data_IF_766055815924
#
_entry.id   IF_766055815924
#
_cell.length_a   1.000
_cell.length_b   1.000
_cell.length_c   1.000
_cell.angle_alpha   90.00
_cell.angle_beta   90.00
_cell.angle_gamma   90.00
#
_symmetry.space_group_name_H-M   'P 1'
#
loop_
_entity.id
_entity.type
_entity.pdbx_description
1 polymer ?
#
# COMPACT_ATOMS: atom_id res chain seq x y z
N UNK A 1 -10.09 -16.70 -18.94
CA UNK A 1 -10.35 -15.03 -18.62
C UNK A 1 -10.13 -14.65 -19.79
N UNK A 2 -10.98 -13.94 -20.67
CA UNK A 2 -10.35 -13.32 -22.27
C UNK A 2 -9.75 -12.31 -21.82
N UNK A 3 -8.81 -11.77 -22.96
CA UNK A 3 -8.30 -10.41 -23.22
C UNK A 3 -9.14 -9.48 -22.69
N UNK A 4 -10.34 -8.82 -23.17
CA UNK A 4 -11.35 -8.16 -23.37
C UNK A 4 -11.85 -8.22 -21.70
N UNK A 5 -12.27 -9.39 -20.77
CA UNK A 5 -12.02 -9.07 -20.15
C UNK A 5 -11.67 -8.49 -18.82
N UNK A 6 -10.27 -9.09 -19.07
CA UNK A 6 -9.26 -8.61 -18.28
C UNK A 6 -8.80 -6.71 -18.21
N UNK A 7 -9.20 -6.40 -19.85
CA UNK A 7 -9.21 -5.03 -20.06
C UNK A 7 -10.22 -4.31 -18.86
N UNK A 8 -11.68 -4.85 -19.35
CA UNK A 8 -12.46 -4.14 -18.09
C UNK A 8 -12.18 -4.30 -16.80
N UNK A 9 -11.59 -5.02 -15.96
CA UNK A 9 -11.54 -5.62 -15.09
C UNK A 9 -10.41 -4.67 -14.48
N UNK A 10 -9.31 -4.19 -15.22
CA UNK A 10 -8.06 -3.26 -14.95
C UNK A 10 -8.85 -2.11 -15.07
N UNK A 11 -9.68 -1.71 -16.24
CA UNK A 11 -10.32 -0.52 -16.24
C UNK A 11 -11.00 0.15 -15.19
N UNK A 12 -12.40 -0.91 -14.62
CA UNK A 12 -12.67 -0.88 -13.49
C UNK A 12 -12.21 -0.56 -12.30
N UNK A 13 -10.36 -1.65 -11.96
CA UNK A 13 -9.97 -0.74 -11.05
C UNK A 13 -9.12 0.41 -10.77
N UNK A 14 -8.68 0.80 -11.95
CA UNK A 14 -8.13 2.14 -12.00
C UNK A 14 -9.13 3.48 -12.10
N UNK A 15 -10.78 2.83 -12.47
CA UNK A 15 -11.58 4.10 -12.15
C UNK A 15 -12.05 3.68 -10.23
N UNK A 16 -12.14 2.62 -9.98
CA UNK A 16 -11.62 2.30 -8.48
C UNK A 16 -10.95 3.25 -7.67
N UNK A 17 -9.74 3.44 -8.07
CA UNK A 17 -8.46 3.75 -7.48
C UNK A 17 -8.58 5.17 -7.86
N UNK A 18 -9.44 6.04 -8.52
CA UNK A 18 -9.67 7.47 -8.56
C UNK A 18 -10.65 7.55 -8.08
N UNK A 19 -11.55 6.76 -7.82
CA UNK A 19 -12.81 7.21 -6.62
C UNK A 19 -12.38 7.50 -5.18
N UNK A 20 -10.89 7.37 -4.85
CA UNK A 20 -10.41 6.38 -3.47
C UNK A 20 -9.74 7.74 -3.44
N UNK A 21 -9.50 8.73 -2.23
CA UNK A 21 -8.71 9.76 -1.64
C UNK A 21 -7.32 9.51 -1.81
N UNK A 22 -6.26 9.36 -2.64
CA UNK A 22 -4.84 9.25 -1.71
C UNK A 22 -3.95 9.94 -2.73
N UNK A 23 -2.82 10.62 -1.98
CA UNK A 23 -2.28 11.70 -2.58
C UNK A 23 -0.40 11.39 -2.44
N UNK A 24 -0.63 10.01 -1.97
CA UNK A 24 1.23 9.31 -2.09
C UNK A 24 0.95 8.22 -2.48
N UNK A 25 2.27 8.54 -3.82
CA UNK A 25 2.42 7.05 -4.47
C UNK A 25 4.10 6.60 -3.89
N UNK A 26 4.01 5.16 -3.74
CA UNK A 26 5.32 4.48 -3.30
C UNK A 26 5.70 3.50 -3.98
N UNK A 27 7.26 3.61 -4.36
CA UNK A 27 7.79 2.11 -5.06
C UNK A 27 8.46 1.77 -3.92
N UNK A 28 8.16 0.85 -3.29
CA UNK A 28 9.62 -0.30 -2.27
C UNK A 28 10.19 -1.86 -3.28
N UNK A 29 11.08 -1.30 -2.98
CA UNK A 29 12.08 -1.92 -3.63
C UNK A 29 12.62 -3.10 -2.47
N UNK A 30 13.44 -4.27 -3.34
CA UNK A 30 14.05 -4.77 -2.10
C UNK A 30 15.88 -4.84 -2.53
N UNK A 31 16.64 -5.65 -1.52
CA UNK A 31 18.08 -5.20 -2.39
C UNK A 31 18.34 -5.88 -3.27
N UNK A 32 17.62 -7.35 -3.72
CA UNK A 32 17.40 -8.00 -4.57
C UNK A 32 16.23 -8.48 -4.93
N UNK A 33 15.98 -8.14 -5.59
CA UNK A 33 14.19 -8.52 -6.58
C UNK A 33 14.26 -9.64 -7.36
N UNK A 34 15.49 -10.52 -7.80
CA UNK A 34 15.19 -11.06 -8.27
C UNK A 34 15.30 -12.89 -7.53
N UNK A 35 15.33 -12.47 -6.28
CA UNK A 35 16.03 -13.86 -5.22
C UNK A 35 14.44 -13.43 -4.20
N UNK A 36 14.08 -12.32 -4.19
CA UNK A 36 13.21 -12.19 -3.27
C UNK A 36 11.55 -13.17 -3.36
N UNK A 37 11.40 -13.86 -2.79
CA UNK A 37 10.43 -15.00 -3.40
C UNK A 37 8.50 -13.73 -2.70
N UNK A 38 7.87 -14.15 -3.12
CA UNK A 38 6.28 -13.33 -2.96
C UNK A 38 6.03 -13.67 -1.43
N UNK A 39 6.28 -14.35 -0.57
CA UNK A 39 5.91 -14.70 0.46
C UNK A 39 6.64 -14.09 1.46
N UNK A 40 8.07 -14.16 1.50
CA UNK A 40 9.09 -13.46 1.84
C UNK A 40 8.91 -12.20 2.13
N UNK A 41 8.25 -11.04 0.43
CA UNK A 41 8.13 -10.20 0.22
C UNK A 41 6.66 -9.53 0.67
N UNK A 42 5.59 -10.35 1.14
CA UNK A 42 4.60 -10.02 2.13
C UNK A 42 4.95 -10.43 3.12
N UNK A 43 5.58 -10.97 3.98
CA UNK A 43 5.92 -10.76 5.41
C UNK A 43 6.88 -9.31 5.75
N UNK A 44 7.78 -8.82 4.93
CA UNK A 44 8.38 -8.35 5.31
C UNK A 44 7.53 -6.78 5.00
N UNK A 45 6.77 -6.50 4.36
CA UNK A 45 5.58 -5.82 3.92
C UNK A 45 4.59 -5.87 5.02
N UNK A 46 4.21 -6.94 5.35
CA UNK A 46 2.75 -7.02 6.76
C UNK A 46 3.97 -6.53 7.61
N UNK A 47 5.05 -6.75 8.30
CA UNK A 47 5.19 -6.25 8.86
C UNK A 47 6.00 -4.80 9.07
N UNK A 48 6.44 -4.31 8.19
CA UNK A 48 6.31 -3.03 7.54
C UNK A 48 5.26 -2.13 7.86
N UNK A 49 4.29 -2.53 7.32
CA UNK A 49 2.94 -1.60 7.46
C UNK A 49 2.57 -1.61 8.71
N UNK A 50 2.84 -2.97 9.50
CA UNK A 50 2.66 -3.17 11.00
C UNK A 50 3.02 -1.62 11.95
N UNK A 51 4.47 -1.44 11.43
CA UNK A 51 5.55 -0.78 12.26
C UNK A 51 4.72 1.03 11.40
N UNK A 52 4.44 0.99 10.49
CA UNK A 52 3.91 2.48 9.90
C UNK A 52 2.73 2.56 10.56
N UNK A 53 1.57 2.06 10.98
CA UNK A 53 0.51 1.67 11.52
C UNK A 53 0.64 2.31 12.69
N UNK A 54 2.04 1.94 13.60
CA UNK A 54 2.00 2.45 14.86
C UNK A 54 3.02 3.44 15.51
N UNK A 55 3.66 3.92 13.96
CA UNK A 55 4.26 5.04 14.12
C UNK A 55 3.13 6.52 13.93
N UNK A 56 2.20 6.22 12.84
CA UNK A 56 0.95 7.29 13.05
C UNK A 56 0.24 7.34 13.97
N UNK A 57 -0.77 5.81 14.43
CA UNK A 57 -1.12 5.89 15.36
C UNK A 57 -1.16 4.88 16.79
N UNK A 58 0.31 5.46 17.02
CA UNK A 58 0.69 4.83 18.37
C UNK A 58 0.24 3.12 18.67
N UNK A 59 -0.56 3.53 19.73
CA UNK A 59 -1.15 2.30 20.74
C UNK A 59 -2.50 1.84 20.24
N UNK A 60 -3.28 2.60 19.31
CA UNK A 60 -4.51 2.70 18.91
C UNK A 60 -4.50 1.67 17.49
N UNK A 61 -2.91 1.72 16.80
CA UNK A 61 -3.11 1.17 16.22
C UNK A 61 -3.31 -0.56 16.54
N UNK A 62 -3.23 -1.12 17.91
CA UNK A 62 -3.01 -2.54 18.38
C UNK A 62 -4.37 -2.45 18.99
N UNK A 63 -4.55 -1.48 19.75
CA UNK A 63 -5.54 -1.64 20.69
C UNK A 63 -7.11 -1.61 20.00
N UNK A 64 -7.02 -0.59 18.78
CA UNK A 64 -8.20 -0.46 17.90
C UNK A 64 -8.26 -1.19 16.38
N UNK A 65 -7.07 -1.53 16.08
CA UNK A 65 -6.83 -2.09 14.86
C UNK A 65 -6.84 -0.65 13.98
N UNK A 66 -6.51 0.60 14.33
CA UNK A 66 -6.51 1.66 13.37
C UNK A 66 -5.37 1.61 12.26
N UNK A 67 -5.68 1.15 11.03
CA UNK A 67 -4.74 0.89 10.13
C UNK A 67 -4.75 2.48 8.86
N UNK A 68 -3.11 2.61 8.61
CA UNK A 68 -3.65 3.77 7.65
C UNK A 68 -3.84 3.30 6.44
N UNK A 69 -4.99 3.63 5.78
CA UNK A 69 -5.42 2.98 4.21
C UNK A 69 -4.36 3.28 3.59
N UNK A 70 -4.64 2.40 2.37
CA UNK A 70 -3.95 1.88 1.31
C UNK A 70 -4.16 1.13 0.45
N UNK A 71 -3.48 1.11 -0.78
CA UNK A 71 -3.84 0.06 -2.06
C UNK A 71 -2.32 -0.79 -1.96
N UNK A 72 -1.85 -1.38 -2.40
CA UNK A 72 -0.82 -2.38 -2.27
C UNK A 72 -0.56 -3.38 -3.38
N UNK A 73 0.34 -2.96 -4.51
CA UNK A 73 0.33 -3.83 -5.57
C UNK A 73 1.83 -4.30 -6.20
N UNK A 74 2.02 -5.72 -6.41
CA UNK A 74 2.90 -5.97 -6.98
C UNK A 74 3.06 -5.99 -8.36
N UNK A 75 4.58 -6.06 -8.26
CA UNK A 75 5.53 -6.12 -9.94
C UNK A 75 6.37 -6.89 -9.44
N UNK A 76 6.11 -7.88 -10.65
CA UNK A 76 7.26 -8.98 -10.77
C UNK A 76 8.23 -8.14 -12.18
N UNK A 77 7.87 -7.28 -12.75
CA UNK A 77 8.99 -7.17 -14.31
C UNK A 77 8.25 -7.59 -15.50
N UNK A 78 9.20 -7.48 -16.52
CA UNK A 78 8.51 -8.55 -17.56
C UNK A 78 9.21 -9.87 -17.61
N UNK A 79 10.12 -10.12 -16.89
CA UNK A 79 10.78 -11.31 -16.76
C UNK A 79 10.96 -11.87 -15.44
N UNK A 80 10.29 -11.48 -14.33
CA UNK A 80 10.50 -12.15 -12.98
C UNK A 80 11.59 -11.76 -12.27
N UNK A 81 12.76 -10.74 -12.87
CA UNK A 81 13.52 -10.16 -12.46
C UNK A 81 13.92 -8.76 -11.45
N UNK A 82 12.62 -8.50 -11.29
CA UNK A 82 12.98 -7.36 -10.59
C UNK A 82 11.21 -7.17 -9.64
N UNK A 83 11.34 -8.00 -8.80
CA UNK A 83 10.10 -7.81 -7.67
C UNK A 83 9.75 -6.27 -7.08
N UNK A 84 8.97 -5.96 -7.02
CA UNK A 84 8.72 -4.70 -6.29
C UNK A 84 7.60 -4.59 -6.12
N UNK A 85 7.72 -3.24 -4.98
CA UNK A 85 5.59 -3.10 -4.59
C UNK A 85 5.31 -1.82 -4.86
N UNK A 86 4.48 -1.38 -5.54
CA UNK A 86 3.61 -0.31 -5.60
C UNK A 86 2.70 -0.09 -4.38
N UNK A 87 2.51 1.02 -4.05
CA UNK A 87 1.28 1.90 -3.43
C UNK A 87 0.86 2.65 -3.45
N UNK A 88 -0.67 3.04 -3.30
CA UNK A 88 -1.10 4.39 -3.28
C UNK A 88 -1.31 4.60 -1.85
N UNK A 89 -1.97 5.96 -1.42
CA UNK A 89 -2.26 5.92 0.37
C UNK A 89 -2.82 7.25 0.03
N UNK A 90 -3.60 7.96 1.18
CA UNK A 90 -3.66 9.23 1.69
C UNK A 90 -2.32 9.67 2.57
N UNK A 91 -2.26 10.70 2.59
CA UNK A 91 -0.98 11.40 3.30
C UNK A 91 -1.89 11.37 4.84
N UNK A 92 -1.33 10.79 6.22
CA UNK A 92 -2.09 11.13 7.06
C UNK A 92 -1.21 12.44 7.57
N UNK A 93 -0.22 12.90 7.52
CA UNK A 93 0.32 14.45 7.77
C UNK A 93 -0.41 15.41 6.98
N UNK A 94 -0.12 16.76 7.49
CA UNK A 94 0.02 17.86 6.45
C UNK A 94 0.44 17.82 5.27
N UNK A 95 1.88 17.73 5.68
CA UNK A 95 2.55 17.89 4.55
C UNK A 95 3.11 16.50 3.37
N UNK A 96 2.29 16.30 2.86
CA UNK A 96 2.81 14.82 1.59
C UNK A 96 4.22 14.63 1.56
N UNK A 97 5.59 15.66 1.35
CA UNK A 97 6.60 15.52 1.52
C UNK A 97 7.05 14.58 2.39
N UNK A 98 6.56 15.39 3.92
CA UNK A 98 7.01 14.75 5.14
C UNK A 98 6.98 13.08 5.14
N UNK A 99 5.44 13.18 5.15
CA UNK A 99 5.40 11.62 4.90
C UNK A 99 6.15 10.72 3.82
N UNK A 100 6.43 11.04 2.65
CA UNK A 100 6.57 10.47 1.41
C UNK A 100 8.16 9.86 2.02
N UNK A 101 8.79 10.71 2.83
CA UNK A 101 10.69 10.70 3.64
C UNK A 101 10.30 9.70 4.63
N UNK A 102 9.29 10.14 5.51
CA UNK A 102 8.64 8.91 6.78
C UNK A 102 8.68 7.15 6.25
N UNK A 103 8.19 7.27 5.03
CA UNK A 103 7.78 6.09 4.29
C UNK A 103 9.01 4.94 4.14
N UNK A 104 9.96 6.08 3.45
CA UNK A 104 11.18 5.96 2.50
C UNK A 104 11.81 5.69 3.91
N UNK A 105 12.16 6.31 4.94
CA UNK A 105 13.36 6.09 6.11
C UNK A 105 13.25 5.21 6.90
N UNK A 106 12.03 4.93 7.15
CA UNK A 106 10.97 3.32 7.57
C UNK A 106 11.55 2.02 7.23
N UNK A 107 11.39 2.31 5.64
CA UNK A 107 11.15 1.25 4.97
C UNK A 107 12.41 0.54 4.92
N UNK A 108 13.98 1.18 4.36
CA UNK A 108 15.25 1.70 4.07
C UNK A 108 15.83 0.68 5.38
N UNK A 109 14.89 1.05 6.84
CA UNK A 109 15.85 0.82 7.86
C UNK A 109 15.01 -0.58 8.77
N UNK A 110 14.48 -0.94 7.93
CA UNK A 110 13.13 -2.29 8.28
C UNK A 110 14.00 -3.42 8.37
N UNK A 111 14.70 -4.03 7.40
CA UNK A 111 15.29 -5.50 7.02
C UNK A 111 16.27 -5.41 6.11
N UNK A 112 17.49 -6.38 6.54
CA UNK A 112 18.43 -6.20 6.01
C UNK A 112 18.20 -6.60 4.40
N UNK A 113 16.85 -7.08 3.98
CA UNK A 113 16.33 -7.36 2.34
C UNK A 113 15.76 -6.07 1.92
N UNK A 114 15.64 -4.82 2.65
CA UNK A 114 15.15 -4.18 1.80
C UNK A 114 15.77 -2.80 1.50
N UNK A 115 15.33 -2.20 0.25
CA UNK A 115 16.21 -1.41 -0.44
C UNK A 115 16.47 0.00 0.30
N UNK A 116 17.75 0.38 -0.09
CA UNK A 116 18.27 1.11 1.01
C UNK A 116 17.22 2.90 0.50
N UNK A 117 17.21 4.04 0.86
CA UNK A 117 16.77 5.03 0.52
C UNK A 117 16.55 5.43 -1.25
N UNK A 118 17.74 5.69 -1.76
CA UNK A 118 18.04 5.79 -3.02
C UNK A 118 17.73 5.18 -4.06
N UNK A 119 16.97 3.51 -3.65
CA UNK A 119 16.88 2.93 -4.89
C UNK A 119 15.13 3.00 -4.51
N UNK A 120 14.73 3.10 -3.41
CA UNK A 120 12.71 3.25 -3.28
C UNK A 120 12.77 4.60 -4.09
N UNK A 121 11.44 4.76 -4.49
CA UNK A 121 10.54 5.96 -5.28
C UNK A 121 9.24 6.10 -4.19
N UNK A 122 9.24 7.27 -3.29
CA UNK A 122 7.95 7.55 -2.94
C UNK A 122 8.02 8.78 -3.09
N UNK A 123 6.82 9.98 -3.44
CA UNK A 123 6.73 10.81 -3.95
C UNK A 123 5.27 11.42 -3.51
N UNK A 124 4.74 12.51 -3.27
CA UNK A 124 3.34 13.02 -3.95
C UNK A 124 2.90 13.03 -4.94
N UNK A 125 1.68 12.66 -5.33
CA UNK A 125 0.96 12.36 -6.53
C UNK A 125 0.73 13.57 -7.23
N UNK A 126 1.19 13.78 -8.79
CA UNK A 126 0.66 14.74 -9.30
C UNK A 126 -0.42 14.93 -10.12
N UNK A 127 -0.06 13.50 -11.30
CA UNK A 127 -1.19 12.94 -11.71
C UNK A 127 -1.64 11.77 -11.43
N UNK A 128 -2.99 11.71 -10.51
CA UNK A 128 -3.76 10.51 -9.98
C UNK A 128 -4.04 9.33 -11.25
N UNK A 129 -4.90 9.93 -12.49
CA UNK A 129 -4.68 9.20 -13.39
C UNK A 129 -3.38 8.45 -14.16
N UNK A 130 -2.23 8.99 -14.40
CA UNK A 130 -1.18 7.76 -14.44
C UNK A 130 -0.85 7.31 -13.57
N UNK A 131 -0.40 7.37 -12.21
CA UNK A 131 -0.10 6.71 -11.55
C UNK A 131 -1.58 5.29 -11.36
N UNK A 132 -2.87 5.67 -11.03
CA UNK A 132 -3.80 4.76 -11.18
C UNK A 132 -3.49 3.45 -12.32
N UNK A 133 -3.37 4.02 -13.57
CA UNK A 133 -2.94 3.32 -14.58
C UNK A 133 -1.27 3.01 -14.41
N UNK A 134 -0.79 3.54 -13.59
CA UNK A 134 0.41 2.68 -14.11
C UNK A 134 0.67 1.31 -12.75
N UNK A 135 0.54 1.84 -11.42
CA UNK A 135 0.11 0.64 -10.39
C UNK A 135 -0.45 -0.50 -10.90
N UNK A 136 -1.57 -0.72 -12.22
CA UNK A 136 -2.27 -1.51 -12.53
C UNK A 136 -1.63 -2.18 -13.78
N UNK A 137 -0.49 -1.81 -14.22
CA UNK A 137 0.21 -2.24 -15.52
C UNK A 137 -0.13 -3.94 -15.79
N UNK A 138 0.35 -4.36 -14.72
CA UNK A 138 0.77 -5.66 -15.02
C UNK A 138 -0.28 -6.57 -14.65
N UNK A 139 -1.17 -5.79 -14.33
CA UNK A 139 -3.13 -6.85 -14.32
C UNK A 139 -3.26 -7.46 -15.68
N UNK A 140 -2.65 -7.02 -17.04
CA UNK A 140 -2.66 -7.79 -18.14
C UNK A 140 -1.98 -8.99 -17.87
N UNK A 141 -0.88 -9.42 -17.02
CA UNK A 141 -0.39 -10.43 -16.93
C UNK A 141 -1.08 -11.87 -15.71
N UNK A 142 -1.14 -10.79 -14.40
CA UNK A 142 -1.02 -11.50 -13.32
C UNK A 142 -2.69 -11.31 -12.90
N UNK A 143 -3.53 -10.72 -13.99
CA UNK A 143 -4.76 -10.33 -13.36
C UNK A 143 -5.12 -9.71 -11.83
N UNK A 144 -5.57 -10.45 -11.14
CA UNK A 144 -5.90 -10.05 -9.41
C UNK A 144 -4.83 -10.06 -8.80
N UNK A 145 -3.94 -10.95 -9.01
CA UNK A 145 -2.90 -11.33 -8.21
C UNK A 145 -1.57 -9.94 -8.26
N UNK A 146 -2.13 -8.70 -8.83
CA UNK A 146 -1.51 -7.95 -9.12
C UNK A 146 -1.89 -7.16 -7.64
N UNK A 147 -3.23 -6.98 -7.29
CA UNK A 147 -3.37 -6.97 -6.20
C UNK A 147 -3.20 -7.36 -4.69
N UNK A 148 -2.48 -6.80 -3.85
CA UNK A 148 -1.95 -7.12 -2.53
C UNK A 148 -3.42 -7.02 -1.24
N UNK A 149 -4.20 -7.86 -1.78
CA UNK A 149 -5.25 -7.53 -0.68
C UNK A 149 -4.86 -7.74 0.52
N UNK A 150 -4.46 -8.52 1.24
CA UNK A 150 -4.15 -8.61 2.54
C UNK A 150 -2.91 -7.52 3.01
N UNK A 151 -2.93 -6.54 2.28
CA UNK A 151 -1.75 -5.15 2.63
C UNK A 151 -2.47 -4.23 2.54
N UNK A 152 -3.90 -4.12 1.92
CA UNK A 152 -4.36 -3.42 1.37
C UNK A 152 -5.19 -2.97 2.59
N UNK A 153 -5.80 -2.08 2.93
CA UNK A 153 -6.78 -1.15 3.80
C UNK A 153 -7.56 -0.32 3.38
N UNK A 154 -8.94 -0.02 3.14
CA UNK A 154 -9.45 1.16 2.58
C UNK A 154 -10.04 1.64 3.57
N UNK A 155 -10.20 3.20 3.24
CA UNK A 155 -10.53 4.16 4.32
C UNK A 155 -11.78 3.43 4.95
N UNK A 156 -13.11 2.87 4.42
CA UNK A 156 -14.39 2.80 4.69
C UNK A 156 -14.04 1.46 5.66
N UNK A 157 -12.59 0.42 5.73
CA UNK A 157 -12.91 -0.23 6.83
C UNK A 157 -12.11 0.28 7.96
N UNK A 158 -10.77 1.37 7.92
CA UNK A 158 -10.53 2.38 8.85
C UNK A 158 -11.94 2.82 9.77
N UNK A 159 -12.80 3.49 8.96
CA UNK A 159 -13.93 4.20 9.39
C UNK A 159 -15.02 3.26 10.38
N UNK A 160 -15.30 2.09 9.61
CA UNK A 160 -15.83 1.09 10.15
C UNK A 160 -15.41 0.86 12.02
N UNK A 161 -14.35 0.20 11.65
CA UNK A 161 -13.47 0.35 13.14
C UNK A 161 -13.46 1.08 14.04
N UNK A 162 -13.28 2.28 13.61
CA UNK A 162 -13.29 3.32 14.29
C UNK A 162 -14.36 3.85 14.89
N UNK A 163 -15.53 3.65 14.30
CA UNK A 163 -17.26 3.95 14.76
C UNK A 163 -17.18 2.54 16.05
N UNK A 164 -17.31 1.34 16.03
CA UNK A 164 -17.28 0.68 17.02
C UNK A 164 -16.58 0.16 18.07
N UNK A 165 -15.56 0.70 17.06
CA UNK A 165 -14.59 1.37 18.63
C UNK A 165 -15.20 1.94 19.71
N UNK A 166 -15.90 3.31 19.39
CA UNK A 166 -16.32 4.17 20.07
C UNK A 166 -17.46 4.04 20.35
N UNK A 167 -18.35 2.96 19.87
CA UNK A 167 -19.46 2.68 20.41
C UNK A 167 -19.37 1.95 21.39
N UNK A 168 -18.40 0.58 21.51
CA UNK A 168 -17.86 0.14 22.61
C UNK A 168 -17.42 0.83 23.50
N UNK A 169 -16.84 2.13 23.65
CA UNK A 169 -16.65 3.13 24.80
C UNK A 169 -17.31 3.53 25.32
N UNK A 170 -18.65 3.97 24.67
CA UNK A 170 -19.63 4.68 24.99
C UNK A 170 -20.61 3.81 25.69
N UNK A 171 -20.56 2.68 25.80
CA UNK A 171 -21.01 1.92 25.92
C UNK A 171 -21.19 1.02 27.33
N UNK A 172 -19.61 0.82 27.76
CA UNK A 172 -19.03 0.85 28.74
C UNK A 172 -19.08 1.83 29.91
N UNK A 173 -19.51 2.81 29.79
CA UNK A 173 -19.44 3.94 30.72
C UNK A 173 -21.34 4.17 30.99
N UNK A 174 -22.09 3.30 31.05
CA UNK A 174 -23.78 3.59 31.11
C UNK A 174 -23.43 2.30 32.09
#
# INVERSE_FOLDING_TARGET
MTFEQRKQERQALVQHLLAQDWDVFGTLKFVNGRTIGRHSANKLLRSYWNKMDRVIYGKAAERQNMRVPRWCFAHEGSDNENFHIHFVMPSPLPETESMCCVLNAVWAQHHAQTAPLAKNWIMPVQDRAAVASYVTHEYWRMGSDTILDELSWTAEQSYYFTDHALDEHYTQQQ
#
